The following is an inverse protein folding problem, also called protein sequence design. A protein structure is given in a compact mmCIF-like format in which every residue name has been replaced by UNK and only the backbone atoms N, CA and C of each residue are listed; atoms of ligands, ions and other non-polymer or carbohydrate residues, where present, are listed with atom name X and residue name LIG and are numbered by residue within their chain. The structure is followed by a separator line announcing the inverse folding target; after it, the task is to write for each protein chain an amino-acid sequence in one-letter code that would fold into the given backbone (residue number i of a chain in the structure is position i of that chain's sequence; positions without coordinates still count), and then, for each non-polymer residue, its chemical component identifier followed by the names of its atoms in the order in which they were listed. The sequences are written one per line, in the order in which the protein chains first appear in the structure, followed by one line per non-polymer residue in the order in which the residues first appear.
data_IF_268952212744
#
_entry.id   IF_268952212744
#
_cell.length_a   1.000
_cell.length_b   1.000
_cell.length_c   1.000
_cell.angle_alpha   90.00
_cell.angle_beta   90.00
_cell.angle_gamma   90.00
#
_symmetry.space_group_name_H-M   'P 1'
#
loop_
_entity.id
_entity.type
_entity.pdbx_description
1 polymer ?
#
# COMPACT_ATOMS: atom_id res chain seq x y z
N UNK A 1 2.64 -10.35 11.82
CA UNK A 1 2.30 -9.27 12.27
C UNK A 1 0.88 -8.20 11.81
N UNK A 2 1.13 -7.53 10.66
CA UNK A 2 0.22 -6.53 9.80
C UNK A 2 -1.21 -7.61 10.29
N UNK A 3 -1.26 -8.68 9.53
CA UNK A 3 -2.46 -9.45 10.20
C UNK A 3 -3.43 -9.49 11.22
N UNK A 4 -1.94 -9.44 12.53
CA UNK A 4 -2.75 -9.27 13.86
C UNK A 4 -3.07 -8.04 14.18
N UNK A 5 -2.71 -6.79 13.75
CA UNK A 5 -2.74 -5.55 14.15
C UNK A 5 -4.25 -4.88 13.01
N UNK A 6 -4.49 -5.10 11.88
CA UNK A 6 -5.15 -5.42 11.18
C UNK A 6 -6.74 -5.95 11.81
N UNK A 7 -6.91 -6.89 13.23
CA UNK A 7 -7.92 -7.08 13.66
C UNK A 7 -8.73 -5.89 14.66
N UNK A 8 -7.34 -4.62 14.77
CA UNK A 8 -7.61 -3.76 15.68
C UNK A 8 -8.14 -2.57 14.17
N UNK A 9 -8.41 -2.62 13.49
CA UNK A 9 -9.20 -1.43 12.76
C UNK A 9 -10.95 -1.38 13.36
N UNK A 10 -11.14 -0.06 13.29
CA UNK A 10 -13.17 -0.34 13.76
C UNK A 10 -13.88 -1.38 12.41
N UNK A 11 -14.80 -1.70 12.95
CA UNK A 11 -15.29 -2.56 11.96
C UNK A 11 -16.28 -1.86 10.94
N UNK A 12 -16.48 -0.76 11.66
CA UNK A 12 -17.36 -0.06 10.55
C UNK A 12 -16.99 1.15 9.23
N UNK A 13 -15.46 0.58 9.16
CA UNK A 13 -14.48 1.15 8.41
C UNK A 13 -14.16 0.26 7.32
N UNK A 14 -14.36 1.29 5.81
CA UNK A 14 -13.85 0.24 4.66
C UNK A 14 -12.61 0.53 4.64
N UNK A 15 -12.19 -0.90 4.53
CA UNK A 15 -10.83 -1.19 4.38
C UNK A 15 -10.15 -1.54 2.80
N UNK A 16 -8.99 -1.07 2.11
CA UNK A 16 -9.04 -1.67 0.98
C UNK A 16 -7.57 -2.15 1.00
N UNK A 17 -7.27 -3.93 0.52
CA UNK A 17 -6.25 -4.31 0.77
C UNK A 17 -5.49 -3.99 -0.91
N UNK A 18 -3.94 -4.23 -0.93
CA UNK A 18 -3.52 -3.86 -2.09
C UNK A 18 -2.59 -5.44 -1.86
N UNK A 19 -1.98 -5.81 -2.42
CA UNK A 19 -0.99 -6.90 -2.39
C UNK A 19 -0.65 -7.68 -3.94
N UNK A 20 0.65 -7.90 -3.73
CA UNK A 20 1.33 -8.65 -5.22
C UNK A 20 0.61 -9.72 -5.45
N UNK A 21 -0.45 -10.40 -4.30
CA UNK A 21 -0.64 -11.91 -4.25
C UNK A 21 -0.97 -11.82 -2.61
N UNK A 22 -2.64 -12.17 -3.11
CA UNK A 22 -3.35 -11.63 -1.89
C UNK A 22 -3.09 -12.87 -1.20
N UNK A 23 -2.26 -12.40 0.28
CA UNK A 23 -2.24 -13.08 1.81
C UNK A 23 -3.38 -12.70 3.39
N UNK A 24 -3.60 -11.03 3.13
CA UNK A 24 -4.10 -10.52 4.00
C UNK A 24 -5.22 -10.89 3.89
N UNK A 25 -5.82 -11.89 4.78
CA UNK A 25 -7.45 -12.36 5.34
C UNK A 25 -8.18 -11.54 6.49
N UNK A 26 -9.04 -10.27 5.80
CA UNK A 26 -9.77 -9.53 6.78
C UNK A 26 -11.03 -9.69 6.99
N UNK A 27 -11.46 -10.73 8.03
CA UNK A 27 -12.76 -11.21 8.40
C UNK A 27 -14.03 -10.24 8.48
N UNK A 28 -13.96 -9.54 7.42
CA UNK A 28 -15.27 -7.77 7.68
C UNK A 28 -16.05 -7.75 6.91
N UNK A 29 -17.09 -6.98 6.94
CA UNK A 29 -17.70 -6.67 5.75
C UNK A 29 -17.40 -5.59 4.61
N UNK A 30 -16.80 -4.91 5.19
CA UNK A 30 -16.40 -3.42 4.33
C UNK A 30 -15.21 -3.60 3.88
N UNK A 31 -14.35 -4.88 3.54
CA UNK A 31 -12.69 -5.30 2.90
C UNK A 31 -13.27 -5.08 1.17
N UNK A 32 -12.31 -4.43 0.83
CA UNK A 32 -12.15 -4.40 -1.25
C UNK A 32 -10.54 -4.89 -0.88
N UNK A 33 -10.13 -6.06 -1.86
CA UNK A 33 -8.90 -7.06 -1.59
C UNK A 33 -8.48 -6.75 -3.62
N UNK A 34 -7.40 -5.96 -3.56
CA UNK A 34 -6.70 -5.57 -5.04
C UNK A 34 -5.36 -6.47 -5.15
N UNK A 35 -5.52 -7.10 -6.06
CA UNK A 35 -4.10 -7.75 -6.45
C UNK A 35 -3.27 -6.91 -7.88
N UNK A 36 -1.97 -6.67 -7.18
CA UNK A 36 -1.49 -6.53 -8.73
C UNK A 36 -1.49 -7.89 -9.59
N UNK A 37 -1.16 -7.11 -10.99
CA UNK A 37 -1.37 -8.44 -11.55
C UNK A 37 0.41 -7.86 -13.08
N UNK A 38 1.42 -8.67 -12.39
CA UNK A 38 2.72 -9.06 -13.61
C UNK A 38 2.30 -8.84 -14.94
N UNK A 39 2.89 -8.71 -15.81
CA UNK A 39 2.74 -8.34 -17.53
C UNK A 39 2.28 -9.62 -18.11
N UNK A 40 1.35 -9.62 -19.26
CA UNK A 40 1.31 -11.00 -19.75
C UNK A 40 2.86 -11.50 -20.53
N UNK A 41 2.75 -12.68 -21.26
CA UNK A 41 3.68 -12.87 -21.88
C UNK A 41 4.25 -11.99 -23.25
N UNK A 42 3.10 -10.72 -24.01
CA UNK A 42 3.76 -9.51 -24.62
C UNK A 42 4.23 -8.34 -24.03
N UNK A 43 3.94 -8.43 -22.59
CA UNK A 43 4.86 -7.36 -21.92
C UNK A 43 3.62 -6.63 -21.78
N UNK A 44 2.00 -6.67 -21.67
CA UNK A 44 1.17 -5.93 -21.95
C UNK A 44 -0.08 -6.27 -20.43
N UNK A 45 -0.79 -5.25 -20.15
CA UNK A 45 -1.27 -5.11 -19.16
C UNK A 45 -1.11 -5.85 -17.04
N UNK A 46 -0.08 -5.10 -17.55
CA UNK A 46 0.71 -4.79 -15.91
C UNK A 46 -0.36 -3.42 -14.99
N UNK A 47 -0.66 -4.07 -13.81
CA UNK A 47 -0.86 -3.60 -12.59
C UNK A 47 -0.03 -3.66 -11.88
N UNK A 48 0.17 -2.11 -11.70
CA UNK A 48 0.90 -2.08 -10.25
C UNK A 48 0.50 -2.28 -8.90
N UNK A 49 1.20 -2.29 -7.81
CA UNK A 49 0.99 -1.57 -6.06
C UNK A 49 0.35 -0.28 -7.01
N UNK A 50 1.31 0.25 -7.00
CA UNK A 50 1.26 2.27 -7.46
C UNK A 50 -0.32 2.59 -7.75
N UNK A 51 -0.42 1.84 -9.17
CA UNK A 51 -1.35 1.61 -9.82
C UNK A 51 -3.47 1.64 -9.34
N UNK A 52 -2.71 0.41 -8.29
CA UNK A 52 -3.50 0.71 -7.29
C UNK A 52 -4.23 0.88 -6.20
N UNK A 53 -3.16 1.58 -5.55
CA UNK A 53 -2.99 2.73 -4.47
C UNK A 53 -4.24 4.08 -4.84
N UNK A 54 -3.56 4.55 -6.16
CA UNK A 54 -3.87 5.77 -7.17
C UNK A 54 -5.83 5.24 -7.16
N UNK A 55 -5.72 3.76 -7.29
CA UNK A 55 -7.29 3.55 -7.88
C UNK A 55 -8.26 3.65 -6.41
N UNK A 56 -7.78 2.86 -5.75
CA UNK A 56 -7.94 2.70 -4.01
C UNK A 56 -8.75 4.44 -3.52
N UNK A 57 -7.67 5.41 -4.02
CA UNK A 57 -8.30 6.66 -3.11
C UNK A 57 -8.96 6.90 -4.16
N UNK A 58 -9.91 6.86 -4.77
CA UNK A 58 -11.09 7.40 -5.84
C UNK A 58 -12.46 6.29 -5.09
N UNK A 59 -12.11 5.17 -4.48
CA UNK A 59 -13.04 4.42 -3.91
C UNK A 59 -13.35 4.39 -2.30
N UNK A 60 -13.26 5.68 -2.13
CA UNK A 60 -13.78 6.56 -0.54
C UNK A 60 -13.11 5.44 0.56
N UNK A 61 -12.03 4.71 0.44
CA UNK A 61 -11.59 3.87 1.82
C UNK A 61 -11.86 4.47 3.03
N UNK A 62 -11.81 4.19 4.26
CA UNK A 62 -11.36 4.57 5.57
C UNK A 62 -9.70 4.57 6.03
N UNK A 63 -9.01 3.54 5.50
CA UNK A 63 -7.88 2.76 5.30
C UNK A 63 -7.55 2.37 3.73
N UNK A 64 -6.12 1.94 3.59
CA UNK A 64 -5.44 1.63 2.73
C UNK A 64 -4.54 0.19 3.44
N UNK A 65 -4.55 -0.73 3.03
CA UNK A 65 -3.17 -1.73 3.70
C UNK A 65 -2.88 -2.15 2.46
N UNK A 66 -1.50 -1.96 2.56
CA UNK A 66 -0.54 -2.53 1.22
C UNK A 66 0.39 -3.13 2.11
N UNK A 67 0.20 -4.50 1.54
CA UNK A 67 1.18 -5.84 1.95
C UNK A 67 2.46 -5.48 2.10
N UNK A 68 2.79 -5.11 1.25
CA UNK A 68 4.34 -4.53 1.50
C UNK A 68 4.49 -3.51 0.20
N UNK A 69 5.25 -2.76 1.09
CA UNK A 69 5.97 -1.21 -0.07
C UNK A 69 7.43 -1.15 -0.12
N UNK A 70 7.81 -1.36 -1.75
CA UNK A 70 8.60 -1.53 -2.41
C UNK A 70 9.38 -1.17 -3.40
N UNK A 71 8.97 0.39 -3.46
CA UNK A 71 8.76 1.15 -5.00
C UNK A 71 8.01 2.52 -4.42
N UNK A 72 7.80 3.18 -5.59
CA UNK A 72 7.15 4.78 -5.41
C UNK A 72 5.84 4.71 -5.14
N UNK A 73 5.40 3.64 -4.80
CA UNK A 73 3.72 3.61 -4.11
C UNK A 73 4.40 3.88 -2.83
N UNK A 74 5.40 3.64 -2.08
CA UNK A 74 5.27 4.48 -0.63
C UNK A 74 5.29 6.08 -0.68
N UNK A 75 5.37 6.32 -1.47
CA UNK A 75 5.23 8.33 -1.49
C UNK A 75 3.48 8.28 -1.40
N UNK A 76 2.92 7.94 -2.97
CA UNK A 76 1.23 7.64 -2.63
C UNK A 76 0.73 7.05 -1.38
N UNK A 77 1.27 6.21 -1.03
CA UNK A 77 0.83 5.47 0.65
C UNK A 77 0.60 6.84 1.82
N UNK A 78 2.23 7.03 1.74
CA UNK A 78 2.43 8.43 2.64
C UNK A 78 1.56 9.93 2.25
N UNK A 79 1.10 9.80 1.43
CA UNK A 79 0.23 10.90 1.11
C UNK A 79 -1.23 11.04 1.10
N UNK A 80 -1.40 9.09 0.82
CA UNK A 80 -2.72 8.69 1.76
C UNK A 80 -2.84 9.10 2.91
N UNK A 81 -2.28 8.62 3.62
CA UNK A 81 -2.38 8.97 4.96
C UNK A 81 -2.11 10.19 5.87
N UNK A 82 -1.85 11.16 4.85
CA UNK A 82 -1.34 12.97 5.11
C UNK A 82 -3.50 13.47 4.82
N UNK A 83 -4.22 12.57 3.69
CA UNK A 83 -4.98 13.62 3.35
C UNK A 83 -6.33 12.34 3.78
N UNK A 84 -6.30 11.98 4.85
CA UNK A 84 -7.71 11.72 5.70
C UNK A 84 -7.99 10.28 5.64
N UNK A 85 -6.74 8.94 5.49
CA UNK A 85 -6.59 7.66 5.04
C UNK A 85 -6.03 7.11 6.71
N UNK A 86 -6.36 8.13 7.77
CA UNK A 86 -5.34 8.06 8.97
C UNK A 86 -5.23 6.48 9.77
N UNK A 87 -3.92 5.92 9.70
CA UNK A 87 -3.59 4.66 10.33
C UNK A 87 -4.26 3.35 9.18
N UNK A 88 -3.81 3.32 8.04
CA UNK A 88 -3.44 2.92 6.91
C UNK A 88 -2.07 2.40 7.29
N UNK A 89 -1.51 0.58 6.35
CA UNK A 89 -0.39 0.12 7.13
C UNK A 89 0.09 -0.15 6.17
N UNK A 90 1.20 -0.62 6.36
CA UNK A 90 2.21 -0.89 4.86
C UNK A 90 3.39 -2.67 5.90
N UNK A 91 3.76 -3.14 5.08
CA UNK A 91 5.22 -3.57 5.71
C UNK A 91 6.28 -3.24 5.00
N UNK A 92 7.41 -3.44 5.31
CA UNK A 92 8.87 -3.42 4.24
C UNK A 92 9.86 -4.15 4.83
N UNK A 93 10.86 -4.47 4.39
CA UNK A 93 12.31 -5.00 4.26
C UNK A 93 13.34 -4.35 5.15
N UNK A 94 13.66 -4.64 6.13
CA UNK A 94 14.80 -3.92 6.34
C UNK A 94 15.78 -4.60 7.78
N UNK A 95 16.99 -4.78 8.21
CA UNK A 95 17.59 -5.33 9.37
C UNK A 95 17.46 -4.95 10.95
N UNK A 96 17.02 -3.17 11.22
CA UNK A 96 16.65 -2.59 11.96
C UNK A 96 15.69 -1.36 11.45
N UNK A 97 15.17 -1.17 12.95
CA UNK A 97 14.30 0.20 12.37
C UNK A 97 15.07 1.60 11.77
N UNK A 98 16.00 1.20 12.07
CA UNK A 98 17.05 2.64 11.76
C UNK A 98 17.20 2.60 10.39
N UNK A 99 17.39 1.45 9.59
CA UNK A 99 17.93 1.05 8.25
C UNK A 99 16.19 0.84 7.75
N UNK A 100 15.52 0.55 8.29
CA UNK A 100 14.10 1.12 7.56
C UNK A 100 13.54 2.72 7.24
N UNK A 101 14.05 3.36 8.31
CA UNK A 101 13.54 4.55 8.10
C UNK A 101 14.94 5.17 6.93
N UNK A 102 16.01 4.96 6.48
CA UNK A 102 16.44 5.38 5.49
C UNK A 102 16.21 4.26 4.42
N UNK A 103 15.75 3.10 4.33
CA UNK A 103 15.15 2.63 3.18
C UNK A 103 13.52 3.21 2.72
N UNK A 104 12.83 3.37 3.79
CA UNK A 104 11.92 4.31 3.37
C UNK A 104 11.89 5.71 2.47
N UNK A 105 12.91 6.32 3.30
CA UNK A 105 13.32 7.74 2.26
C UNK A 105 13.68 7.08 0.64
N UNK A 106 14.81 6.34 0.62
CA UNK A 106 14.99 5.36 -0.88
C UNK A 106 13.40 5.22 -1.30
N UNK A 107 12.93 4.84 -1.25
CA UNK A 107 11.58 4.15 -1.30
C UNK A 107 10.93 5.64 -1.90
N UNK A 108 10.42 6.50 -1.33
CA UNK A 108 9.90 7.75 -1.91
C UNK A 108 10.29 8.67 -2.56
N UNK A 109 11.68 8.65 -2.94
CA UNK A 109 12.54 9.09 -3.95
C UNK A 109 11.94 8.79 -5.41
N UNK A 110 11.85 6.89 -5.34
CA UNK A 110 11.34 6.55 -6.08
C UNK A 110 10.09 6.81 -6.49
N UNK A 111 9.60 7.58 -5.72
CA UNK A 111 8.22 8.28 -6.40
C UNK A 111 8.27 9.29 -6.74
N UNK A 112 9.34 9.82 -7.00
CA UNK A 112 9.45 11.39 -7.06
C UNK A 112 9.84 11.55 -8.70
N UNK A 113 9.04 12.65 -9.20
CA UNK A 113 9.72 13.11 -11.20
C UNK A 113 10.88 14.03 -10.50
N UNK A 114 11.92 13.63 -11.04
CA UNK A 114 13.31 13.81 -11.10
C UNK A 114 13.15 15.14 -11.83
N UNK A 115 13.88 16.32 -11.97
CA UNK A 115 15.04 16.60 -10.55
C UNK A 115 13.66 17.48 -9.63
N UNK A 116 14.30 16.96 -8.11
CA UNK A 116 13.53 17.89 -7.01
C UNK A 116 14.44 19.46 -6.92
N UNK A 117 13.06 20.08 -6.88
CA UNK A 117 14.09 21.51 -7.09
C UNK A 117 14.43 21.76 -5.72
#
# INVERSE_FOLDING_TARGET
LLNALSKFIPIKERVITIEDTAELRLQREHVVTLEARPPNLEGRGEITIRDLVKNALRMRPDRIVVGECRGGETLDMLQAMNTGHDGSMTTGHANSPEDMMLRLETLVLTGTAMPIP
#
